data_IF_776039511822
#
_entry.id   IF_776039511822
#
_cell.length_a   1.000
_cell.length_b   1.000
_cell.length_c   1.000
_cell.angle_alpha   90.00
_cell.angle_beta   90.00
_cell.angle_gamma   90.00
#
_symmetry.space_group_name_H-M   'P 1'
#
loop_
_entity.id
_entity.type
_entity.pdbx_description
1 polymer ?
#
# COMPACT_ATOMS: atom_id res chain seq x y z
N UNK A 1 -3.96 -10.99 -9.07
CA UNK A 1 -5.34 -10.02 -10.14
C UNK A 1 -6.83 -9.34 -8.89
N UNK A 2 -7.46 -10.39 -8.20
CA UNK A 2 -8.07 -10.80 -7.51
C UNK A 2 -8.58 -9.30 -6.71
N UNK A 3 -6.86 -9.21 -5.97
CA UNK A 3 -6.78 -8.45 -4.71
C UNK A 3 -6.82 -6.92 -5.41
N UNK A 4 -6.27 -6.70 -6.15
CA UNK A 4 -6.10 -4.91 -7.08
C UNK A 4 -7.60 -3.91 -7.70
N UNK A 5 -8.29 -5.74 -8.17
CA UNK A 5 -10.11 -5.60 -8.44
C UNK A 5 -10.54 -4.77 -7.33
N UNK A 6 -10.52 -5.59 -6.03
CA UNK A 6 -11.58 -5.62 -5.03
C UNK A 6 -11.00 -4.46 -4.83
N UNK A 7 -9.48 -3.88 -4.13
CA UNK A 7 -9.49 -2.42 -3.88
C UNK A 7 -9.76 -1.61 -4.76
N UNK A 8 -9.76 -1.60 -5.65
CA UNK A 8 -10.17 0.01 -6.60
C UNK A 8 -11.64 -0.44 -6.54
N UNK A 9 -12.34 -1.52 -6.57
CA UNK A 9 -14.01 -1.41 -6.42
C UNK A 9 -14.17 -0.43 -5.01
N UNK A 10 -13.48 -0.79 -4.43
CA UNK A 10 -13.96 -0.08 -2.91
C UNK A 10 -13.69 1.27 -2.62
N UNK A 11 -11.78 1.58 -3.40
CA UNK A 11 -11.92 3.11 -4.08
C UNK A 11 -13.12 3.79 -4.74
N UNK A 12 -13.51 3.23 -5.32
CA UNK A 12 -14.75 3.40 -5.97
C UNK A 12 -15.82 3.42 -5.15
N UNK A 13 -17.04 2.62 -4.42
CA UNK A 13 -17.38 2.64 -3.79
C UNK A 13 -17.44 3.49 -2.49
N UNK A 14 -16.53 3.74 -1.75
CA UNK A 14 -16.37 4.42 -0.60
C UNK A 14 -15.67 5.89 -0.50
N UNK A 15 -14.72 6.09 -1.85
CA UNK A 15 -13.91 6.93 -2.01
C UNK A 15 -14.30 7.96 -3.06
N UNK A 16 -15.60 7.60 -3.48
CA UNK A 16 -15.64 8.32 -4.77
C UNK A 16 -15.01 8.63 -5.78
N UNK A 17 -14.04 7.51 -6.17
CA UNK A 17 -13.06 7.69 -7.30
C UNK A 17 -13.20 6.86 -8.21
N UNK A 18 -13.76 7.55 -9.88
CA UNK A 18 -14.28 7.15 -10.67
C UNK A 18 -13.41 5.87 -11.31
N UNK A 19 -14.84 4.97 -11.53
CA UNK A 19 -13.73 3.74 -12.03
C UNK A 19 -13.18 3.67 -13.32
N UNK A 20 -13.34 4.77 -14.31
CA UNK A 20 -12.94 5.43 -15.42
C UNK A 20 -11.17 5.79 -15.02
N UNK A 21 -10.33 6.15 -13.84
CA UNK A 21 -9.50 6.50 -13.58
C UNK A 21 -9.09 5.52 -12.40
N UNK A 22 -9.62 4.01 -12.73
CA UNK A 22 -8.40 3.43 -11.93
C UNK A 22 -8.16 2.35 -12.53
N UNK A 23 -6.86 1.69 -12.55
CA UNK A 23 -6.18 0.16 -13.22
C UNK A 23 -5.48 -0.59 -12.50
N UNK A 24 -6.18 -1.97 -12.58
CA UNK A 24 -5.41 -3.02 -11.81
C UNK A 24 -4.63 -3.41 -12.55
N UNK A 25 -3.23 -3.65 -11.47
CA UNK A 25 -2.39 -4.19 -12.69
C UNK A 25 -1.40 -5.63 -11.22
N UNK A 26 -0.94 -6.34 -11.89
CA UNK A 26 -0.46 -7.85 -11.00
C UNK A 26 0.84 -7.73 -12.34
N UNK A 27 2.02 -7.61 -11.19
CA UNK A 27 3.38 -7.98 -11.70
C UNK A 27 3.52 -9.91 -11.68
N UNK A 28 3.34 -10.27 -12.55
CA UNK A 28 4.13 -11.58 -12.65
C UNK A 28 4.93 -12.29 -13.14
N UNK A 29 6.07 -11.87 -12.10
CA UNK A 29 7.25 -12.78 -11.92
C UNK A 29 7.50 -13.86 -11.32
N UNK A 30 6.69 -14.67 -11.77
CA UNK A 30 6.96 -16.35 -11.24
C UNK A 30 6.41 -16.48 -9.84
N UNK A 31 6.17 -17.94 -9.59
CA UNK A 31 5.61 -18.35 -8.16
C UNK A 31 5.75 -19.40 -7.72
N UNK A 32 6.38 -18.92 -6.43
CA UNK A 32 6.63 -20.83 -5.49
C UNK A 32 5.82 -21.45 -5.02
N UNK A 33 4.48 -21.13 -5.41
CA UNK A 33 3.00 -22.48 -4.84
C UNK A 33 3.48 -23.55 -5.74
N UNK A 34 4.04 -24.77 -5.66
CA UNK A 34 3.99 -25.51 -5.87
C UNK A 34 2.47 -26.34 -6.90
N UNK A 35 1.83 -25.66 -5.69
CA UNK A 35 0.51 -26.57 -6.55
C UNK A 35 0.00 -25.70 -8.02
N UNK A 36 0.46 -24.22 -7.31
CA UNK A 36 -0.38 -23.01 -8.98
C UNK A 36 0.61 -23.72 -10.05
N UNK A 37 2.34 -24.40 -9.76
CA UNK A 37 3.02 -24.66 -10.89
C UNK A 37 2.57 -25.97 -11.24
N UNK A 38 1.87 -27.13 -10.82
CA UNK A 38 1.32 -28.28 -11.20
C UNK A 38 0.10 -28.40 -11.74
N UNK A 39 -0.81 -27.43 -11.23
CA UNK A 39 -1.81 -26.85 -11.76
C UNK A 39 -2.38 -26.82 -13.36
N UNK A 40 -2.53 -27.88 -14.24
CA UNK A 40 -2.69 -27.82 -15.83
C UNK A 40 -3.12 -26.21 -16.08
N UNK A 41 -4.23 -26.31 -15.63
CA UNK A 41 -5.49 -24.60 -15.23
C UNK A 41 -4.93 -23.50 -15.08
N UNK A 42 -3.64 -23.44 -14.46
CA UNK A 42 -2.61 -22.20 -13.97
C UNK A 42 -2.71 -21.29 -15.41
N UNK A 43 -3.05 -19.92 -15.37
CA UNK A 43 -2.68 -19.08 -16.50
C UNK A 43 -1.72 -18.17 -15.84
N UNK A 44 -1.07 -18.14 -15.04
CA UNK A 44 0.08 -17.24 -14.95
C UNK A 44 1.38 -18.38 -15.64
N UNK A 45 2.65 -17.05 -15.03
CA UNK A 45 3.90 -17.39 -16.21
C UNK A 45 4.32 -18.52 -14.93
N UNK A 46 4.67 -20.07 -15.77
CA UNK A 46 4.70 -21.38 -15.20
C UNK A 46 6.25 -21.61 -14.97
N UNK A 47 6.57 -20.51 -13.98
CA UNK A 47 8.16 -20.40 -13.60
C UNK A 47 8.18 -19.80 -11.72
N UNK A 48 9.49 -20.39 -10.98
CA UNK A 48 9.74 -19.78 -9.48
C UNK A 48 9.58 -18.77 -10.06
N UNK A 49 9.72 -17.76 -8.41
CA UNK A 49 10.09 -16.39 -8.64
C UNK A 49 11.50 -16.59 -8.92
N UNK A 50 11.73 -15.13 -9.67
CA UNK A 50 12.63 -15.13 -10.57
C UNK A 50 13.64 -14.13 -9.03
N UNK A 51 15.06 -14.08 -9.79
CA UNK A 51 16.09 -13.39 -8.45
C UNK A 51 15.67 -12.13 -8.07
N UNK A 52 16.15 -11.78 -6.50
CA UNK A 52 15.90 -10.40 -5.96
C UNK A 52 16.53 -9.47 -7.13
N UNK A 53 17.69 -9.66 -7.58
CA UNK A 53 18.28 -8.49 -8.35
C UNK A 53 17.17 -8.52 -10.10
N UNK A 54 16.54 -9.08 -10.33
CA UNK A 54 16.07 -9.41 -11.73
C UNK A 54 14.63 -8.83 -11.24
N UNK A 55 14.38 -9.14 -9.90
CA UNK A 55 12.73 -7.99 -9.40
C UNK A 55 12.70 -6.83 -9.16
N UNK A 56 13.99 -6.41 -8.78
CA UNK A 56 14.35 -4.93 -8.93
C UNK A 56 13.57 -4.24 -10.25
N UNK A 57 14.60 -4.95 -10.96
CA UNK A 57 14.61 -4.00 -12.01
C UNK A 57 13.87 -4.12 -12.72
N UNK A 58 13.33 -5.27 -12.73
CA UNK A 58 12.02 -5.25 -13.64
C UNK A 58 10.54 -4.40 -12.71
N UNK A 59 10.78 -3.91 -11.21
CA UNK A 59 9.94 -3.43 -10.47
C UNK A 59 10.64 -1.79 -11.33
N UNK A 60 11.74 -1.54 -10.55
CA UNK A 60 11.84 -0.18 -11.57
C UNK A 60 11.25 0.24 -12.91
N UNK A 61 12.03 -0.61 -13.53
CA UNK A 61 11.75 -0.36 -15.32
C UNK A 61 9.45 0.10 -15.29
N UNK A 62 8.62 -0.65 -14.26
CA UNK A 62 7.47 -0.86 -14.90
C UNK A 62 7.60 0.50 -13.70
N UNK A 63 7.97 0.90 -12.80
CA UNK A 63 7.88 2.32 -11.89
C UNK A 63 8.29 3.28 -12.79
N UNK A 64 9.11 3.22 -13.93
CA UNK A 64 9.71 4.22 -14.58
C UNK A 64 8.74 4.53 -16.25
N UNK A 65 7.89 3.56 -16.51
CA UNK A 65 7.09 3.56 -17.23
C UNK A 65 5.96 4.16 -16.86
N UNK A 66 5.16 3.68 -15.56
CA UNK A 66 4.13 4.64 -14.79
C UNK A 66 4.44 5.48 -14.63
N UNK A 67 5.69 6.65 -14.23
CA UNK A 67 5.41 7.66 -13.79
C UNK A 67 5.57 8.71 -15.13
N UNK A 68 6.63 7.95 -16.26
CA UNK A 68 6.25 8.98 -17.48
C UNK A 68 4.90 8.97 -18.13
N UNK A 69 4.18 7.61 -18.23
CA UNK A 69 2.75 7.79 -18.77
C UNK A 69 1.58 8.75 -17.52
N UNK A 70 1.89 8.43 -16.77
CA UNK A 70 1.41 8.92 -15.62
C UNK A 70 1.85 9.86 -14.81
N UNK A 71 2.35 11.23 -14.68
CA UNK A 71 3.44 11.61 -13.56
C UNK A 71 2.61 11.53 -12.21
N UNK A 72 1.20 12.28 -12.28
CA UNK A 72 0.55 12.50 -10.65
C UNK A 72 -0.16 11.09 -10.50
N UNK A 73 -0.40 9.96 -11.12
CA UNK A 73 -0.68 8.81 -10.68
C UNK A 73 -0.40 8.30 -8.91
N UNK A 74 -1.39 7.78 -8.15
CA UNK A 74 -1.57 7.35 -6.93
C UNK A 74 -0.78 5.78 -6.83
N UNK A 75 -0.21 5.70 -7.13
CA UNK A 75 0.78 4.44 -7.08
C UNK A 75 0.26 3.38 -5.53
N UNK A 76 -0.72 2.17 -5.30
CA UNK A 76 -0.48 1.67 -4.05
C UNK A 76 -0.39 0.22 -4.48
N UNK A 77 1.20 -0.09 -3.51
CA UNK A 77 1.44 -1.49 -3.38
C UNK A 77 0.56 -2.23 -2.27
N UNK A 78 0.61 -3.30 -2.64
CA UNK A 78 -0.60 -4.01 -1.81
C UNK A 78 0.12 -6.02 -2.37
N UNK A 79 -0.03 -6.49 -1.15
CA UNK A 79 0.10 -8.45 -0.56
C UNK A 79 1.81 -8.15 -1.48
N UNK A 80 2.49 -7.41 -1.03
CA UNK A 80 3.89 -7.72 -1.06
C UNK A 80 4.35 -8.33 -0.01
N UNK A 81 5.29 -9.68 0.04
CA UNK A 81 5.98 -10.41 0.90
C UNK A 81 6.48 -8.99 1.63
N UNK A 82 6.90 -9.51 2.67
CA UNK A 82 7.67 -8.45 3.39
C UNK A 82 8.97 -7.84 3.14
N UNK A 83 9.76 -9.08 2.82
CA UNK A 83 10.87 -8.98 2.09
C UNK A 83 11.22 -7.90 1.38
N UNK A 84 10.07 -7.14 0.41
CA UNK A 84 10.41 -6.57 -0.55
C UNK A 84 9.75 -5.24 -0.40
N UNK A 85 8.26 -5.74 0.50
CA UNK A 85 7.26 -4.38 1.12
C UNK A 85 8.21 -3.03 1.44
N UNK A 86 8.60 -3.23 2.62
CA UNK A 86 9.28 -1.89 2.95
C UNK A 86 10.67 -1.10 2.28
N UNK A 87 11.14 -2.19 1.30
CA UNK A 87 12.47 -1.57 0.56
C UNK A 87 11.67 -1.08 -0.43
N UNK A 88 10.57 -1.42 -1.14
CA UNK A 88 10.03 -1.18 -2.14
C UNK A 88 9.44 0.67 -2.03
N UNK A 89 8.54 0.13 -0.80
CA UNK A 89 8.08 1.68 -0.18
C UNK A 89 9.01 2.90 0.03
N UNK A 90 10.13 2.16 0.35
CA UNK A 90 11.44 3.26 0.86
C UNK A 90 11.68 4.10 -0.18
N UNK A 91 12.04 3.11 -1.18
CA UNK A 91 12.87 3.50 -2.86
C UNK A 91 11.64 4.33 -3.44
N UNK A 92 10.60 4.21 -3.53
CA UNK A 92 9.65 4.74 -4.39
C UNK A 92 8.86 6.01 -3.62
N UNK A 93 8.88 5.58 -2.34
CA UNK A 93 8.24 7.02 -1.61
C UNK A 93 7.92 8.51 -2.06
N UNK A 94 9.50 8.55 -2.42
CA UNK A 94 9.81 9.95 -3.19
C UNK A 94 10.09 10.75 -4.46
N UNK A 95 9.60 9.17 -4.89
CA UNK A 95 10.00 9.33 -6.96
C UNK A 95 8.55 9.60 -6.84
N UNK A 96 7.50 8.65 -6.65
CA UNK A 96 6.04 8.73 -7.24
C UNK A 96 5.20 8.50 -5.82
N UNK A 97 3.81 9.51 -5.93
CA UNK A 97 2.45 9.36 -5.52
C UNK A 97 1.98 8.21 -4.74
N UNK A 98 2.82 7.78 -3.34
CA UNK A 98 2.86 6.36 -3.76
C UNK A 98 2.90 5.73 -1.99
N UNK A 99 2.42 4.69 -1.65
CA UNK A 99 2.02 4.28 -0.23
C UNK A 99 1.96 2.64 -0.23
N UNK A 100 1.60 1.87 0.75
CA UNK A 100 1.52 0.74 1.00
C UNK A 100 0.66 0.33 2.05
N UNK A 101 -0.50 -0.22 1.44
CA UNK A 101 -1.68 -0.23 2.52
C UNK A 101 -1.48 -1.25 3.38
N UNK A 102 -0.77 -2.63 3.72
CA UNK A 102 -0.28 -3.51 3.97
C UNK A 102 0.25 -2.93 5.58
N UNK A 103 1.04 -1.76 5.45
CA UNK A 103 2.23 -0.85 6.17
C UNK A 103 0.97 0.20 6.45
N UNK A 104 0.92 1.22 5.52
CA UNK A 104 0.87 2.22 6.16
C UNK A 104 -0.88 2.67 6.62
N UNK A 105 -1.52 2.09 6.03
CA UNK A 105 -3.20 1.62 6.08
C UNK A 105 -3.40 0.89 6.73
N UNK A 106 -3.16 -0.09 7.37
CA UNK A 106 -3.29 -0.78 8.40
C UNK A 106 -2.23 0.08 9.93
N UNK A 107 -1.48 0.41 9.42
CA UNK A 107 -1.03 1.77 10.37
C UNK A 107 -2.19 2.44 10.88
N UNK A 108 -2.31 3.17 10.48
CA UNK A 108 -3.17 4.45 10.80
C UNK A 108 -4.97 4.11 11.20
N UNK A 109 -5.19 3.08 10.96
CA UNK A 109 -6.98 2.50 11.20
C UNK A 109 -6.65 2.18 12.40
N UNK A 110 -4.82 1.50 12.76
CA UNK A 110 -4.93 1.24 13.89
C UNK A 110 -5.03 2.34 15.14
N UNK A 111 -3.89 3.03 14.87
CA UNK A 111 -3.51 4.53 15.63
C UNK A 111 -5.09 5.32 15.91
N UNK A 112 -5.68 5.30 14.22
CA UNK A 112 -7.19 6.01 14.41
C UNK A 112 -8.05 5.57 15.32
N UNK A 113 -8.57 4.17 15.82
CA UNK A 113 -9.20 3.05 16.55
C UNK A 113 -8.63 3.07 18.41
N UNK A 114 -7.23 3.73 18.42
CA UNK A 114 -6.42 3.96 19.65
C UNK A 114 -7.09 4.85 20.16
N UNK A 115 -6.95 6.52 19.15
CA UNK A 115 -7.30 7.59 19.74
C UNK A 115 -9.14 7.44 20.11
N UNK A 116 -9.45 6.99 19.42
CA UNK A 116 -11.41 7.09 19.54
C UNK A 116 -11.33 6.39 20.76
N UNK A 117 -10.56 5.00 20.70
CA UNK A 117 -10.89 4.46 22.11
C UNK A 117 -10.28 4.76 23.49
N UNK A 118 -9.31 5.81 23.53
CA UNK A 118 -8.56 6.65 24.26
C UNK A 118 -9.80 7.65 24.94
N UNK A 119 -10.08 8.29 23.97
CA UNK A 119 -10.99 9.44 24.51
C UNK A 119 -12.40 8.83 24.80
N UNK A 120 -12.69 7.64 24.70
CA UNK A 120 -14.22 6.55 24.82
C UNK A 120 -14.10 6.21 26.74
N UNK A 121 -12.69 6.23 26.92
CA UNK A 121 -12.38 5.83 28.20
C UNK A 121 -11.88 6.65 28.70
N UNK A 122 -12.06 7.94 28.34
CA UNK A 122 -11.73 9.41 29.29
C UNK A 122 -10.56 9.78 29.20
N UNK A 123 -9.65 9.83 28.34
CA UNK A 123 -8.36 10.60 28.30
C UNK A 123 -7.95 10.36 26.69
N UNK A 124 -6.59 10.50 26.97
CA UNK A 124 -5.34 10.70 25.79
C UNK A 124 -4.56 9.66 25.17
N UNK A 125 -4.40 9.11 24.50
CA UNK A 125 -3.83 7.36 24.03
C UNK A 125 -1.96 7.71 24.64
N UNK A 126 -1.45 9.56 24.37
CA UNK A 126 -0.31 9.92 25.40
C UNK A 126 -0.31 9.09 26.78
N UNK A 127 -1.09 9.14 27.42
CA UNK A 127 -1.26 8.43 28.82
C UNK A 127 -1.13 7.01 28.56
N UNK A 128 -1.60 6.27 27.62
CA UNK A 128 -1.64 4.53 27.68
C UNK A 128 -0.45 4.01 27.50
N UNK A 129 0.10 3.07 28.13
CA UNK A 129 1.06 2.20 28.25
C UNK A 129 -0.19 0.83 27.55
N UNK A 130 0.82 1.02 25.98
CA UNK A 130 0.58 -0.02 24.86
C UNK A 130 1.80 -1.17 24.85
N UNK A 131 1.50 -2.31 24.64
CA UNK A 131 2.20 -3.52 24.48
C UNK A 131 1.83 -4.56 23.09
N UNK A 132 2.85 -4.47 22.52
CA UNK A 132 2.61 -4.86 20.67
C UNK A 132 3.01 -6.73 21.44
N UNK A 133 2.08 -7.56 20.72
CA UNK A 133 1.87 -8.77 20.45
C UNK A 133 2.50 -8.93 19.21
N UNK A 134 3.81 -9.31 18.45
CA UNK A 134 3.70 -9.37 17.27
C UNK A 134 4.74 -8.08 16.84
N UNK A 135 6.07 -8.45 15.82
CA UNK A 135 7.16 -7.97 15.64
C UNK A 135 6.85 -8.04 14.05
N UNK A 136 5.98 -8.12 13.34
CA UNK A 136 5.83 -7.92 11.92
C UNK A 136 5.36 -6.80 11.31
N UNK A 137 6.28 -6.68 9.75
CA UNK A 137 5.73 -5.51 9.28
C UNK A 137 4.83 -4.21 9.96
N UNK A 138 3.37 -5.22 10.13
CA UNK A 138 2.27 -4.16 10.38
C UNK A 138 2.28 -3.87 11.83
N UNK A 139 2.98 -4.91 12.86
CA UNK A 139 2.80 -4.49 14.06
C UNK A 139 4.10 -3.06 14.11
N UNK A 140 5.32 -2.87 13.19
CA UNK A 140 6.40 -2.28 13.59
C UNK A 140 5.72 -1.02 12.79
N UNK A 141 4.64 -1.24 12.07
CA UNK A 141 4.03 0.11 11.11
C UNK A 141 3.77 1.13 12.34
N UNK A 142 2.53 0.06 13.36
CA UNK A 142 1.91 0.69 14.08
C UNK A 142 2.42 1.59 15.19
N UNK A 143 3.66 0.97 15.75
CA UNK A 143 4.48 1.51 16.66
C UNK A 143 5.23 2.95 16.50
N UNK A 144 5.57 2.77 14.77
CA UNK A 144 6.36 3.75 14.75
C UNK A 144 5.19 5.09 13.98
N UNK A 145 3.97 4.76 13.60
CA UNK A 145 3.19 5.87 13.38
C UNK A 145 2.50 6.59 14.65
N UNK A 146 2.62 5.44 16.26
CA UNK A 146 1.90 6.06 17.31
C UNK A 146 3.18 6.86 17.99
N UNK A 147 4.07 7.23 17.94
CA UNK A 147 5.43 7.31 18.20
C UNK A 147 5.62 9.07 17.67
N UNK A 148 4.92 9.26 16.63
CA UNK A 148 5.23 10.54 15.97
C UNK A 148 3.98 12.04 16.75
N UNK A 149 4.52 13.08 16.97
CA UNK A 149 3.77 14.27 17.28
C UNK A 149 2.42 14.08 16.61
N UNK A 150 1.45 14.22 17.53
CA UNK A 150 0.01 14.24 16.92
C UNK A 150 -0.30 14.59 15.44
N UNK A 151 -1.14 14.36 14.66
CA UNK A 151 -1.52 14.58 13.22
C UNK A 151 -2.35 15.52 13.30
N UNK A 152 -2.83 16.32 14.60
CA UNK A 152 -3.82 17.54 14.03
C UNK A 152 -3.41 18.80 14.15
N UNK A 153 -1.73 18.69 14.09
CA UNK A 153 -0.99 19.94 13.40
C UNK A 153 -0.72 20.32 12.13
N UNK A 154 -1.36 19.35 11.56
CA UNK A 154 -0.79 19.62 9.49
C UNK A 154 -2.07 20.11 8.86
N UNK A 155 -3.12 19.41 9.11
CA UNK A 155 -4.42 20.80 8.00
C UNK A 155 -4.43 21.98 8.18
N UNK A 156 -3.25 22.58 7.58
CA UNK A 156 -3.39 23.99 6.58
C UNK A 156 -4.31 23.57 5.73
N UNK A 157 -5.47 24.18 5.52
CA UNK A 157 -6.22 24.05 4.35
C UNK A 157 -5.70 24.99 3.57
N UNK A 158 -4.99 24.40 2.35
CA UNK A 158 -4.49 25.03 0.77
C UNK A 158 -5.66 25.09 -0.07
N UNK A 159 -6.41 26.47 -0.03
CA UNK A 159 -7.45 27.12 -1.22
C UNK A 159 -6.63 26.85 -2.52
N UNK A 160 -7.32 25.66 -3.39
CA UNK A 160 -6.96 25.43 -4.65
C UNK A 160 -7.63 23.75 -5.00
N UNK A 161 -8.76 24.18 -5.23
CA UNK A 161 -9.39 22.69 -6.09
C UNK A 161 -8.79 22.36 -7.70
N UNK A 162 -7.51 21.71 -7.50
CA UNK A 162 -6.83 21.10 -8.82
C UNK A 162 -8.02 20.00 -9.25
N UNK A 163 -8.27 20.32 -10.39
CA UNK A 163 -8.81 19.18 -10.77
C UNK A 163 -7.52 18.35 -11.63
N UNK A 164 -6.70 18.06 -10.25
CA UNK A 164 -5.87 16.83 -10.77
C UNK A 164 -6.43 15.35 -11.20
N UNK A 165 -6.68 15.02 -12.37
CA UNK A 165 -6.81 13.65 -12.50
C UNK A 165 -6.09 12.44 -11.81
N UNK A 166 -6.85 12.21 -10.75
CA UNK A 166 -6.05 11.03 -10.01
C UNK A 166 -6.55 9.63 -10.58
N UNK A 167 -5.79 9.40 -11.17
CA UNK A 167 -5.33 7.79 -11.52
C UNK A 167 -5.11 7.26 -10.32
N UNK A 168 -5.26 5.99 -10.49
CA UNK A 168 -5.18 5.03 -8.96
C UNK A 168 -4.15 4.07 -9.26
N UNK A 169 -3.30 2.87 -9.16
CA UNK A 169 -3.24 1.71 -9.59
C UNK A 169 -2.93 1.48 -8.60
N UNK A 170 -3.41 0.11 -7.99
CA UNK A 170 -3.20 -0.92 -7.63
C UNK A 170 -1.99 -2.04 -7.86
N UNK A 171 -1.33 -2.30 -7.45
CA UNK A 171 -0.20 -3.08 -7.70
C UNK A 171 -0.01 -4.84 -6.37
N UNK A 172 -0.31 -5.95 -7.14
CA UNK A 172 0.06 -6.69 -6.13
C UNK A 172 1.22 -7.96 -7.12
N UNK A 173 1.43 -8.86 -6.37
CA UNK A 173 2.63 -9.52 -6.93
C UNK A 173 2.53 -10.90 -6.06
#
# INVERSE_FOLDING_TARGET
>A
MGIPIGKLSLYTACGGISPAYTLPVVLDVGTNNQQLLNDPLYMGWRNPRITDDEYYEFVDEFIQAVKQRWPDVLLQFEDFAQKNAMPLLNRYRNEICSFNDDIQGTAAVTVGTLIAASRAAGGQLSEKKIVFLGAGSAGCGIARNDHRPDPARRIKRGSGAAESLLWSIALAC
#
